data_IF_784904622968
#
_entry.id   IF_784904622968
#
_cell.length_a   1.000
_cell.length_b   1.000
_cell.length_c   1.000
_cell.angle_alpha   90.00
_cell.angle_beta   90.00
_cell.angle_gamma   90.00
#
_symmetry.space_group_name_H-M   'P 1'
#
loop_
_entity.id
_entity.type
_entity.pdbx_description
1 polymer ?
#
# COMPACT_ATOMS: atom_id res chain seq x y z
N UNK A 1 21.70 12.53 19.22
CA UNK A 1 20.78 11.16 19.85
C UNK A 1 20.54 10.32 18.52
N UNK A 2 21.65 9.27 18.15
CA UNK A 2 21.00 8.19 17.33
C UNK A 2 20.06 7.51 17.61
N UNK A 3 18.95 7.39 17.70
CA UNK A 3 17.70 6.67 17.90
C UNK A 3 18.17 5.08 17.45
N UNK A 4 17.99 4.24 18.00
CA UNK A 4 17.64 2.76 17.29
C UNK A 4 17.01 2.58 16.26
N UNK A 5 16.33 3.07 15.03
CA UNK A 5 15.72 3.11 14.30
C UNK A 5 15.75 1.53 13.77
N UNK A 6 15.14 0.98 13.96
CA UNK A 6 14.49 -0.20 13.05
C UNK A 6 14.85 -0.43 11.39
N UNK A 7 15.32 -1.20 11.06
CA UNK A 7 15.51 -0.90 9.58
C UNK A 7 14.03 -1.48 8.99
N UNK A 8 13.43 -1.70 9.51
CA UNK A 8 11.59 -1.20 8.99
C UNK A 8 11.58 0.26 9.21
N UNK A 9 11.84 1.12 10.30
CA UNK A 9 11.47 2.50 10.70
C UNK A 9 11.60 3.20 9.84
N UNK A 10 13.47 2.84 8.98
CA UNK A 10 14.01 3.20 8.52
C UNK A 10 13.47 3.50 6.78
N UNK A 11 13.04 1.83 6.71
CA UNK A 11 12.38 2.27 5.10
C UNK A 11 10.96 2.70 4.92
N UNK A 12 10.14 2.51 5.95
CA UNK A 12 9.32 3.53 6.39
C UNK A 12 9.35 4.83 6.43
N UNK A 13 10.77 5.23 6.48
CA UNK A 13 10.56 6.44 6.53
C UNK A 13 10.71 7.51 5.11
N UNK A 14 11.85 6.55 4.41
CA UNK A 14 12.75 6.92 3.56
C UNK A 14 12.10 6.80 2.25
N UNK A 15 11.33 5.83 2.06
CA UNK A 15 10.05 5.35 1.16
C UNK A 15 8.88 5.50 0.86
N UNK A 16 8.50 6.12 1.94
CA UNK A 16 6.95 6.48 2.28
C UNK A 16 6.27 7.22 0.95
N UNK A 17 6.62 7.98 0.28
CA UNK A 17 5.98 8.44 -0.38
C UNK A 17 6.15 7.60 -1.60
N UNK A 18 7.78 7.04 -2.16
CA UNK A 18 7.35 6.08 -3.17
C UNK A 18 6.38 5.17 -3.06
N UNK A 19 6.59 4.17 -1.24
CA UNK A 19 5.46 3.12 -1.34
C UNK A 19 4.01 3.58 -1.64
N UNK A 20 3.49 5.13 -0.91
CA UNK A 20 2.13 5.33 -1.42
C UNK A 20 1.80 5.84 -2.67
N UNK A 21 2.96 6.14 -3.51
CA UNK A 21 2.68 6.30 -4.74
C UNK A 21 2.65 5.60 -5.46
N UNK A 22 2.77 4.51 -5.19
CA UNK A 22 2.96 2.73 -6.14
C UNK A 22 1.80 2.25 -5.91
N UNK A 23 1.24 2.38 -4.53
CA UNK A 23 0.40 1.61 -4.25
C UNK A 23 -1.32 2.45 -4.80
N UNK A 24 -1.16 3.74 -4.67
CA UNK A 24 -2.00 4.43 -5.37
C UNK A 24 -2.26 4.16 -6.64
N UNK A 25 -1.23 4.28 -7.14
CA UNK A 25 -0.86 4.24 -8.94
C UNK A 25 -1.73 2.64 -9.02
N UNK A 26 -1.35 1.61 -8.24
CA UNK A 26 -1.76 0.43 -8.91
C UNK A 26 -3.06 0.20 -8.40
N UNK A 27 -3.60 0.96 -7.23
CA UNK A 27 -4.97 0.64 -6.91
C UNK A 27 -5.80 1.76 -8.13
N UNK A 28 -5.51 2.83 -8.40
CA UNK A 28 -6.27 3.28 -9.28
C UNK A 28 -6.35 2.60 -10.49
N UNK A 29 -5.33 1.89 -11.26
CA UNK A 29 -4.85 1.57 -12.43
C UNK A 29 -6.03 -0.20 -12.27
N UNK A 30 -6.12 -0.83 -10.88
CA UNK A 30 -6.27 -1.79 -10.50
C UNK A 30 -8.01 -2.13 -10.09
N UNK A 31 -8.46 -0.72 -9.79
CA UNK A 31 -9.21 -0.79 -8.63
C UNK A 31 -10.36 -1.81 -9.31
N UNK A 32 -10.80 -2.51 -10.31
CA UNK A 32 -11.76 -3.09 -10.25
C UNK A 32 -11.54 -4.43 -10.09
N UNK A 33 -10.21 -5.11 -10.04
CA UNK A 33 -9.30 -6.27 -9.58
C UNK A 33 -8.76 -6.45 -8.17
N UNK A 34 -8.97 -5.81 -7.51
CA UNK A 34 -8.80 -5.09 -6.43
C UNK A 34 -9.87 -5.97 -5.37
N UNK A 35 -9.56 -7.22 -4.75
CA UNK A 35 -10.60 -7.48 -3.67
C UNK A 35 -10.72 -6.94 -2.35
N UNK A 36 -11.51 -5.95 -2.91
CA UNK A 36 -11.87 -5.02 -1.52
C UNK A 36 -12.96 -5.40 -0.88
N UNK A 37 -13.26 -5.41 0.68
CA UNK A 37 -13.83 -5.76 1.12
C UNK A 37 -14.83 -5.22 1.92
N UNK A 38 -15.46 -4.42 0.46
CA UNK A 38 -16.60 -3.48 0.89
C UNK A 38 -18.21 -4.02 1.11
N UNK A 39 -18.69 -3.31 2.40
CA UNK A 39 -19.95 -3.77 2.67
C UNK A 39 -21.37 -2.97 2.12
N UNK A 40 -20.57 -1.55 2.20
CA UNK A 40 -21.83 -0.21 1.44
C UNK A 40 -21.64 -0.27 0.27
N UNK A 41 -20.37 0.51 -0.58
CA UNK A 41 -20.37 0.49 -1.54
C UNK A 41 -20.42 -0.69 -2.70
N UNK A 42 -20.92 -0.60 -3.79
CA UNK A 42 -21.66 -1.30 -4.48
C UNK A 42 -20.87 -0.89 -5.68
N UNK A 43 -20.43 -0.13 -6.17
CA UNK A 43 -20.00 0.29 -7.54
C UNK A 43 -18.79 1.28 -6.91
N UNK A 44 -17.93 1.15 -7.44
CA UNK A 44 -16.72 1.69 -7.11
C UNK A 44 -16.06 2.85 -8.41
N UNK A 45 -16.69 4.00 -7.63
CA UNK A 45 -17.02 5.24 -8.08
C UNK A 45 -15.51 6.34 -8.30
N UNK A 46 -14.62 5.89 -7.42
CA UNK A 46 -13.48 6.22 -7.31
C UNK A 46 -12.68 6.04 -6.00
N UNK A 47 -11.51 5.38 -5.89
CA UNK A 47 -10.52 4.72 -4.97
C UNK A 47 -9.15 5.69 -4.89
N UNK A 48 -9.36 6.22 -3.18
CA UNK A 48 -8.11 7.02 -2.88
C UNK A 48 -7.25 6.59 -1.52
N UNK A 49 -6.35 6.27 -1.60
CA UNK A 49 -5.14 6.04 -0.61
C UNK A 49 -5.03 7.15 0.91
N UNK A 50 -5.33 6.95 1.57
CA UNK A 50 -5.73 7.71 2.80
C UNK A 50 -4.19 7.36 3.77
N UNK A 51 -4.00 6.17 3.76
CA UNK A 51 -2.84 5.97 4.43
C UNK A 51 -2.28 4.83 4.22
N UNK A 52 -0.67 4.49 4.51
CA UNK A 52 0.52 3.63 4.28
C UNK A 52 1.20 2.82 5.28
N UNK A 53 1.19 2.05 5.54
CA UNK A 53 1.25 1.90 7.15
C UNK A 53 3.12 0.41 6.79
N UNK A 54 4.09 0.41 6.66
CA UNK A 54 4.83 -0.48 6.54
C UNK A 54 4.85 -1.74 7.74
N UNK A 55 4.41 -2.59 7.58
CA UNK A 55 4.04 -4.18 9.05
C UNK A 55 5.62 -4.73 8.92
N UNK A 56 6.25 -5.06 8.19
CA UNK A 56 6.95 -5.54 8.04
C UNK A 56 8.11 -5.51 6.74
N UNK A 57 9.60 -6.00 7.12
CA UNK A 57 10.58 -6.01 6.32
C UNK A 57 11.15 -6.84 5.81
N UNK A 58 11.11 -7.79 5.03
CA UNK A 58 12.74 -9.13 4.62
C UNK A 58 13.69 -8.83 3.91
N UNK A 59 14.71 -9.10 4.44
CA UNK A 59 15.91 -9.45 3.32
C UNK A 59 16.08 -10.73 3.59
N UNK A 60 16.25 -10.94 1.84
CA UNK A 60 16.42 -11.91 1.43
C UNK A 60 17.54 -11.52 0.62
N UNK A 61 19.19 -12.57 1.24
CA UNK A 61 20.13 -12.73 0.46
C UNK A 61 20.05 -13.62 -0.24
N UNK A 62 20.48 -13.22 -1.87
CA UNK A 62 20.88 -14.17 -2.97
C UNK A 62 22.07 -14.28 -3.23
N UNK A 63 22.44 -15.63 -3.84
CA UNK A 63 23.45 -15.82 -3.93
C UNK A 63 24.05 -14.92 -5.36
N UNK A 64 25.42 -14.08 -5.45
CA UNK A 64 25.41 -13.00 -6.04
C UNK A 64 25.85 -12.29 -5.75
N UNK A 65 25.55 -11.67 -4.19
CA UNK A 65 25.76 -9.94 -3.69
C UNK A 65 24.21 -9.59 -4.18
N UNK A 66 23.33 -10.19 -4.50
CA UNK A 66 21.80 -9.32 -4.69
C UNK A 66 21.24 -9.40 -3.49
N UNK A 67 20.95 -8.09 -3.20
CA UNK A 67 19.67 -7.98 -2.31
C UNK A 67 18.73 -8.00 -2.31
N UNK A 68 17.47 -8.36 -2.47
CA UNK A 68 16.11 -8.81 -2.35
C UNK A 68 15.64 -8.07 -1.45
N UNK A 69 14.62 -7.41 -1.21
CA UNK A 69 13.86 -7.23 0.18
C UNK A 69 12.62 -6.80 0.01
N UNK A 70 11.57 -7.78 0.37
CA UNK A 70 10.13 -7.71 0.52
C UNK A 70 9.63 -6.73 1.34
N UNK A 71 8.63 -6.07 1.17
CA UNK A 71 8.03 -4.37 2.26
C UNK A 71 6.41 -5.00 2.06
N UNK A 72 6.27 -5.89 3.25
CA UNK A 72 4.96 -5.69 3.70
C UNK A 72 4.42 -4.68 4.35
N UNK A 73 3.03 -4.05 3.14
CA UNK A 73 2.60 -2.66 3.83
C UNK A 73 0.85 -3.01 3.90
N UNK A 74 0.23 -2.38 4.58
CA UNK A 74 -1.18 -2.08 4.65
C UNK A 74 -1.58 -1.07 4.44
N UNK A 75 -2.40 -0.92 3.17
CA UNK A 75 -2.73 0.50 2.73
C UNK A 75 -4.06 0.35 3.54
N UNK A 76 -4.37 1.75 3.41
CA UNK A 76 -5.86 2.26 4.21
C UNK A 76 -6.60 3.16 2.48
N UNK A 77 -7.42 2.38 2.20
CA UNK A 77 -8.37 3.45 1.20
C UNK A 77 -9.30 3.90 1.73
N UNK A 78 -9.99 5.07 1.09
CA UNK A 78 -11.08 5.79 0.95
C UNK A 78 -11.92 5.29 -0.35
N UNK A 79 -13.00 4.40 -0.44
CA UNK A 79 -13.67 4.12 -1.53
C UNK A 79 -14.36 4.86 -1.83
N UNK A 80 -15.05 5.63 -2.67
CA UNK A 80 -16.54 6.80 -3.14
C UNK A 80 -17.31 5.62 -4.06
N UNK A 81 -18.76 5.59 -3.61
CA UNK A 81 -19.55 4.90 -4.57
C UNK A 81 -19.90 5.44 -5.75
N UNK A 82 -19.70 5.64 -6.90
CA UNK A 82 -20.35 5.85 -8.42
C UNK A 82 -21.74 7.03 -8.93
N UNK A 83 -22.32 6.15 -7.71
CA UNK A 83 -23.58 6.85 -7.82
C UNK A 83 -23.60 8.75 -6.65
N UNK A 84 -23.67 9.32 -7.80
CA UNK A 84 -23.60 11.10 -7.72
C UNK A 84 -24.94 11.22 -6.58
N UNK A 85 -26.26 10.18 -6.38
CA UNK A 85 -27.31 10.23 -5.09
C UNK A 85 -26.57 10.00 -3.84
N UNK A 86 -25.83 8.94 -3.41
CA UNK A 86 -25.42 8.84 -2.19
C UNK A 86 -23.89 9.20 -2.22
N UNK A 87 -23.54 9.93 -0.56
CA UNK A 87 -21.75 10.73 -0.50
C UNK A 87 -22.04 9.31 0.30
N UNK A 88 -21.98 8.05 -0.09
CA UNK A 88 -21.23 6.68 0.41
C UNK A 88 -20.03 7.01 0.85
N UNK A 89 -18.82 6.84 1.43
CA UNK A 89 -17.47 6.40 1.41
C UNK A 89 -17.90 5.17 2.71
N UNK A 90 -16.41 4.35 1.98
CA UNK A 90 -16.11 3.37 2.89
C UNK A 90 -14.67 3.26 2.98
N UNK A 91 -14.17 3.50 4.15
CA UNK A 91 -13.04 2.71 4.45
C UNK A 91 -12.60 1.63 4.80
N UNK A 92 -11.81 0.83 3.76
CA UNK A 92 -10.92 -0.40 3.69
C UNK A 92 -9.55 -0.56 3.90
N UNK A 93 -9.13 -1.44 4.14
CA UNK A 93 -7.33 -1.80 4.47
C UNK A 93 -7.29 -3.02 3.58
N UNK A 94 -6.02 -3.16 3.11
CA UNK A 94 -5.56 -4.06 2.07
C UNK A 94 -4.04 -4.20 2.36
N UNK A 95 -3.73 -5.38 2.14
CA UNK A 95 -2.67 -5.20 2.26
C UNK A 95 -1.62 -5.94 0.82
N UNK A 96 -0.48 -5.42 0.79
CA UNK A 96 0.29 -5.20 -0.26
C UNK A 96 1.43 -5.76 -0.10
N UNK A 97 2.09 -7.01 -0.73
CA UNK A 97 3.80 -7.35 -1.14
C UNK A 97 4.52 -6.97 -1.77
N UNK A 98 5.19 -5.71 -1.69
CA UNK A 98 5.97 -4.92 -2.44
C UNK A 98 7.54 -5.58 -2.46
N UNK A 99 7.66 -6.43 -3.95
CA UNK A 99 9.24 -7.30 -4.10
C UNK A 99 9.74 -5.73 -4.72
N UNK A 100 11.10 -5.47 -3.76
CA UNK A 100 12.30 -4.81 -4.36
C UNK A 100 13.62 -5.05 -4.65
N UNK A 101 13.86 -4.93 -6.31
CA UNK A 101 15.09 -5.53 -6.07
C UNK A 101 15.64 -4.28 -6.57
N UNK A 102 17.17 -3.98 -6.27
CA UNK A 102 18.69 -3.25 -6.98
C UNK A 102 18.53 -3.28 -8.57
N UNK A 103 18.15 -2.63 -9.08
CA UNK A 103 18.19 -2.69 -11.05
C UNK A 103 19.52 -2.54 -11.05
#
# INVERSE_FOLDING_TARGET
MAGNRSFKDYVADRFYNEIFSAIQTYATDNCEDLDLRLYRVRNIGGIELSDVEVKFVSVNDLPDMKIEFDVAVEAEFEVRESDYHYDESENCRQWFMLECQEI
#
